data_IF_245245881486
#
_entry.id   IF_245245881486
#
_cell.length_a   1.000
_cell.length_b   1.000
_cell.length_c   1.000
_cell.angle_alpha   90.00
_cell.angle_beta   90.00
_cell.angle_gamma   90.00
#
_symmetry.space_group_name_H-M   'P 1'
#
loop_
_entity.id
_entity.type
_entity.pdbx_description
1 polymer ?
#
# COMPACT_ATOMS: atom_id res chain seq x y z
N UNK A 1 7.16 -11.39 3.53
CA UNK A 1 6.88 -10.55 4.46
C UNK A 1 5.61 -10.16 4.19
N UNK A 2 4.69 -9.71 5.21
CA UNK A 2 3.25 -9.46 5.40
C UNK A 2 3.63 -7.86 5.38
N UNK A 3 3.06 -6.50 4.45
CA UNK A 3 2.84 -5.08 5.12
C UNK A 3 1.79 -5.03 5.43
N UNK A 4 1.70 -4.63 6.44
CA UNK A 4 0.21 -4.23 6.67
C UNK A 4 0.16 -2.72 7.03
N UNK A 5 -0.81 -2.02 6.15
CA UNK A 5 -1.32 -0.05 6.56
C UNK A 5 -1.95 -0.13 7.45
N UNK A 6 -2.81 -1.36 7.70
CA UNK A 6 -3.89 -0.96 9.39
C UNK A 6 -3.19 -0.26 10.28
N UNK A 7 -3.89 0.28 11.00
CA UNK A 7 -3.59 0.70 12.28
C UNK A 7 -3.88 -0.45 13.29
N UNK A 8 -4.62 -1.52 12.89
CA UNK A 8 -5.64 -2.40 13.64
C UNK A 8 -4.61 -3.43 13.82
N UNK A 9 -4.34 -4.68 14.82
CA UNK A 9 -3.73 -5.53 15.23
C UNK A 9 -4.40 -7.35 14.22
N UNK A 10 -5.18 -6.42 13.16
CA UNK A 10 -5.96 -7.63 11.93
C UNK A 10 -4.47 -8.52 11.66
N UNK A 11 -3.52 -8.04 11.08
CA UNK A 11 -3.00 -8.84 10.68
C UNK A 11 -2.25 -9.75 11.70
N UNK A 12 -1.93 -9.72 12.74
CA UNK A 12 -2.15 -10.15 13.84
C UNK A 12 -3.20 -11.90 13.99
N UNK A 13 -4.03 -11.47 13.77
CA UNK A 13 -5.27 -12.22 13.88
C UNK A 13 -4.89 -13.32 12.95
N UNK A 14 -4.63 -12.90 11.68
CA UNK A 14 -4.58 -13.81 11.07
C UNK A 14 -3.22 -15.25 11.52
N UNK A 15 -2.99 -15.29 12.74
CA UNK A 15 -1.52 -16.17 12.79
C UNK A 15 -1.44 -17.27 11.89
N UNK A 16 -0.35 -17.92 12.26
CA UNK A 16 0.62 -19.34 11.29
C UNK A 16 0.79 -19.01 10.09
N UNK A 17 1.27 -17.85 9.29
CA UNK A 17 2.40 -18.06 8.19
C UNK A 17 3.70 -17.31 9.12
N UNK A 18 4.91 -18.29 9.01
CA UNK A 18 6.11 -17.95 9.55
C UNK A 18 6.66 -16.91 8.29
N UNK A 19 5.96 -15.49 8.26
CA UNK A 19 6.28 -14.05 7.85
C UNK A 19 6.46 -13.41 8.64
N UNK A 20 7.89 -12.63 8.19
CA UNK A 20 8.16 -11.02 8.63
C UNK A 20 6.53 -10.04 8.47
N UNK A 21 6.23 -9.24 9.64
CA UNK A 21 5.04 -8.47 9.91
C UNK A 21 6.13 -6.89 9.89
N UNK A 22 5.41 -6.27 9.13
CA UNK A 22 6.09 -5.07 8.99
C UNK A 22 4.49 -4.07 8.79
N UNK A 23 4.16 -3.45 10.00
CA UNK A 23 3.36 -2.13 10.11
C UNK A 23 3.98 -1.07 9.54
N UNK A 24 3.84 -0.43 8.51
CA UNK A 24 4.64 0.73 8.05
C UNK A 24 3.66 2.03 8.29
N UNK A 25 2.52 1.81 9.23
CA UNK A 25 1.99 3.30 10.07
C UNK A 25 2.37 2.65 11.40
N UNK A 26 3.05 2.03 12.22
CA UNK A 26 2.85 1.60 13.36
C UNK A 26 2.01 0.58 14.04
N UNK A 27 2.09 0.39 15.73
CA UNK A 27 1.81 -0.67 15.85
C UNK A 27 0.93 0.22 17.11
N UNK A 28 -0.17 -0.43 17.65
CA UNK A 28 -1.10 0.11 18.62
C UNK A 28 -0.45 0.22 20.58
N UNK A 29 0.36 -1.13 20.48
CA UNK A 29 1.46 -0.95 21.40
C UNK A 29 2.78 -0.75 21.42
N UNK A 30 2.86 0.44 20.50
CA UNK A 30 4.06 1.54 20.88
C UNK A 30 3.30 2.49 19.78
N UNK A 31 2.15 3.30 20.11
CA UNK A 31 1.45 4.93 19.92
C UNK A 31 2.67 5.44 19.19
N UNK A 32 3.61 5.89 20.64
CA UNK A 32 4.79 7.22 19.43
C UNK A 32 4.93 6.47 18.09
N UNK A 33 5.49 5.75 17.68
CA UNK A 33 5.56 5.07 16.78
C UNK A 33 4.58 5.00 15.04
N UNK A 34 3.16 5.38 15.67
CA UNK A 34 2.30 5.24 14.98
C UNK A 34 2.65 6.94 13.82
N UNK A 35 2.45 6.22 12.44
CA UNK A 35 2.67 7.37 11.75
C UNK A 35 1.16 7.78 11.12
N UNK A 36 0.73 9.14 11.18
CA UNK A 36 -0.91 9.25 10.99
C UNK A 36 -0.38 11.11 9.57
N UNK A 37 -1.03 11.05 9.10
CA UNK A 37 -0.78 11.78 7.72
C UNK A 37 -1.39 11.99 6.53
N UNK A 38 -0.14 12.42 5.52
CA UNK A 38 -0.41 13.01 4.02
C UNK A 38 0.28 12.00 3.53
N UNK A 39 0.43 10.74 2.77
CA UNK A 39 1.04 10.40 1.54
C UNK A 39 0.80 9.99 0.21
N UNK A 40 -0.18 11.21 -0.03
CA UNK A 40 0.06 11.47 -1.87
C UNK A 40 0.77 12.33 -2.35
N UNK A 41 2.18 11.77 -2.25
CA UNK A 41 3.02 13.01 -2.98
C UNK A 41 3.31 12.95 -4.80
N UNK A 42 2.52 11.78 -5.23
CA UNK A 42 1.84 12.34 -6.60
C UNK A 42 0.77 12.74 -6.93
N UNK A 43 0.05 13.82 -5.98
CA UNK A 43 -1.06 14.56 -6.18
C UNK A 43 -0.05 15.76 -6.87
N UNK A 44 -0.79 16.32 -7.64
CA UNK A 44 0.08 17.61 -8.67
C UNK A 44 -0.18 19.19 -7.41
N UNK A 45 -0.69 19.02 -6.59
CA UNK A 45 -0.75 20.08 -5.25
C UNK A 45 0.04 19.71 -4.54
N UNK A 46 0.97 18.78 -4.51
CA UNK A 46 2.04 18.69 -3.70
C UNK A 46 3.19 19.46 -3.63
N UNK A 47 3.58 19.93 -4.76
CA UNK A 47 4.48 20.95 -4.72
C UNK A 47 4.32 22.02 -4.48
N UNK A 48 3.06 22.39 -4.43
CA UNK A 48 1.97 23.67 -3.73
C UNK A 48 2.66 23.61 -2.35
N UNK A 49 2.54 22.34 -1.59
CA UNK A 49 3.29 22.56 0.17
C UNK A 49 4.28 22.62 -0.10
N UNK A 50 5.17 22.23 -1.30
CA UNK A 50 6.68 22.03 -0.68
C UNK A 50 7.65 23.75 -1.23
N UNK A 51 6.78 24.48 -2.43
CA UNK A 51 7.09 26.11 -2.77
C UNK A 51 6.54 27.10 -1.24
N UNK A 52 5.72 26.88 -0.73
CA UNK A 52 4.77 27.47 0.62
C UNK A 52 7.36 27.55 1.59
N UNK A 53 7.74 26.94 1.54
CA UNK A 53 8.57 26.62 2.23
C UNK A 53 8.51 26.76 3.18
N UNK A 54 7.15 26.40 4.45
CA UNK A 54 7.02 25.74 5.66
C UNK A 54 6.90 24.72 5.96
N UNK A 55 8.17 24.68 7.18
CA UNK A 55 8.22 22.66 7.79
C UNK A 55 7.19 22.60 8.58
N UNK A 56 6.33 23.26 8.70
CA UNK A 56 4.70 23.01 9.69
C UNK A 56 3.72 22.17 8.57
N UNK A 57 4.23 22.70 7.13
CA UNK A 57 3.52 21.93 6.13
C UNK A 57 4.11 20.42 5.87
N UNK A 58 4.88 20.04 5.94
CA UNK A 58 5.52 18.87 6.50
C UNK A 58 5.27 17.73 7.12
N UNK A 59 5.08 18.40 8.47
CA UNK A 59 5.47 17.69 9.46
C UNK A 59 4.48 16.46 9.97
N UNK A 60 3.53 16.45 8.81
CA UNK A 60 2.52 15.53 8.75
C UNK A 60 2.17 14.74 7.73
N UNK A 61 3.77 14.88 6.72
CA UNK A 61 4.11 14.17 5.66
C UNK A 61 4.58 12.82 5.78
N UNK A 62 4.10 11.87 5.47
CA UNK A 62 4.50 10.57 6.01
C UNK A 62 5.62 10.25 5.47
N UNK A 63 6.09 10.32 4.35
CA UNK A 63 7.26 10.20 3.90
C UNK A 63 8.43 10.13 4.62
N UNK A 64 7.97 11.74 5.25
CA UNK A 64 9.54 12.17 5.74
C UNK A 64 9.01 11.30 7.31
N UNK A 65 7.64 11.00 8.01
CA UNK A 65 7.65 10.19 8.83
C UNK A 65 8.37 8.93 9.08
N UNK A 66 8.45 7.94 7.47
CA UNK A 66 8.99 6.81 7.37
C UNK A 66 10.70 6.93 7.87
N UNK A 67 11.50 8.18 7.76
CA UNK A 67 12.80 7.99 8.41
C UNK A 67 12.68 8.19 10.09
N UNK A 68 11.71 8.15 10.91
CA UNK A 68 11.68 8.04 11.90
C UNK A 68 11.88 6.45 12.54
N UNK A 69 11.59 5.39 11.73
CA UNK A 69 11.86 4.30 11.62
C UNK A 69 12.32 3.62 10.76
N UNK A 70 12.44 2.30 11.41
CA UNK A 70 13.17 1.18 9.88
C UNK A 70 12.29 0.76 9.15
N UNK A 71 11.00 1.22 9.49
CA UNK A 71 9.86 0.08 8.57
C UNK A 71 9.97 0.29 7.35
N UNK A 72 9.60 1.73 6.75
CA UNK A 72 9.91 1.64 5.53
C UNK A 72 11.13 1.18 4.54
N UNK A 73 12.25 0.85 4.76
CA UNK A 73 13.72 0.97 4.67
C UNK A 73 13.73 -0.66 4.51
N UNK A 74 13.18 -1.54 5.27
CA UNK A 74 13.33 -2.99 5.33
C UNK A 74 12.19 -3.25 4.38
N UNK A 75 11.19 -2.54 3.95
CA UNK A 75 10.27 -2.54 2.94
C UNK A 75 11.15 -2.03 1.91
N UNK A 76 11.63 -1.39 1.71
CA UNK A 76 12.52 -1.19 0.30
C UNK A 76 13.61 -2.31 0.17
N UNK A 77 14.50 -2.62 1.51
CA UNK A 77 15.05 -3.92 1.01
C UNK A 77 14.93 -4.87 0.53
N UNK A 78 13.14 -5.58 1.32
CA UNK A 78 12.91 -6.59 0.51
C UNK A 78 12.22 -6.44 -0.57
N UNK A 79 11.36 -5.36 -1.08
CA UNK A 79 11.57 -5.22 -2.80
C UNK A 79 12.66 -5.33 -3.48
N UNK A 80 13.84 -5.06 -2.83
CA UNK A 80 15.02 -5.10 -3.93
C UNK A 80 15.37 -6.63 -3.97
N UNK A 81 15.20 -7.39 -2.98
CA UNK A 81 16.04 -8.65 -2.76
C UNK A 81 15.54 -9.73 -3.61
N UNK A 82 14.29 -9.70 -4.51
CA UNK A 82 13.80 -10.79 -5.31
C UNK A 82 12.54 -10.19 -6.10
N UNK A 83 12.10 -11.03 -7.05
CA UNK A 83 11.04 -10.93 -7.74
C UNK A 83 9.55 -10.99 -6.77
N UNK A 84 8.60 -10.51 -6.79
CA UNK A 84 7.19 -10.48 -5.72
C UNK A 84 6.63 -10.37 -6.41
N UNK A 85 5.63 -11.09 -5.95
CA UNK A 85 3.86 -11.04 -5.96
C UNK A 85 3.22 -9.94 -5.10
N UNK A 86 2.05 -8.77 -5.54
CA UNK A 86 1.53 -8.21 -4.39
C UNK A 86 0.32 -8.92 -4.05
N UNK A 87 0.04 -9.10 -3.57
CA UNK A 87 -1.88 -9.86 -2.78
C UNK A 87 -2.51 -8.71 -1.82
N UNK A 88 -3.08 -8.25 -2.86
CA UNK A 88 -3.86 -6.86 -1.98
C UNK A 88 -5.36 -7.60 -1.41
N UNK A 89 -5.71 -7.51 -0.29
CA UNK A 89 -7.04 -8.04 0.53
C UNK A 89 -7.19 -6.59 1.20
N UNK A 90 -8.48 -5.70 0.42
CA UNK A 90 -8.88 -5.15 0.77
C UNK A 90 -9.33 -3.91 0.53
N UNK A 91 -10.37 -2.80 0.55
CA UNK A 91 -11.53 -2.46 -0.36
C UNK A 91 -10.53 -1.06 -0.58
N UNK A 92 -9.63 -0.86 0.61
CA UNK A 92 -9.39 0.81 0.45
C UNK A 92 -8.31 1.60 -0.24
N UNK A 93 -7.48 0.80 -1.45
CA UNK A 93 -6.57 1.16 -1.62
C UNK A 93 -6.61 2.33 -2.69
N UNK A 94 -7.56 3.22 -2.54
CA UNK A 94 -7.88 4.24 -3.39
C UNK A 94 -7.30 5.52 -2.55
N UNK A 95 -7.52 5.52 -1.74
CA UNK A 95 -7.49 6.07 -0.44
C UNK A 95 -6.43 6.07 0.68
N UNK A 96 -5.33 5.17 0.06
CA UNK A 96 -4.30 4.37 0.94
C UNK A 96 -3.27 5.52 0.68
N UNK A 97 -1.99 5.34 1.20
CA UNK A 97 -0.59 5.92 1.21
C UNK A 97 -0.33 5.90 -0.50
N UNK A 98 -0.56 6.49 -1.44
CA UNK A 98 -0.92 6.28 -3.05
C UNK A 98 0.98 6.59 -3.15
N UNK A 99 2.04 7.28 -1.96
CA UNK A 99 3.12 7.59 -2.75
C UNK A 99 3.45 5.89 -2.12
N UNK A 100 3.49 4.95 -0.83
CA UNK A 100 3.90 4.00 -0.65
C UNK A 100 3.58 2.52 -1.92
N UNK A 101 2.65 2.75 -1.97
CA UNK A 101 1.81 1.90 -2.77
C UNK A 101 2.50 2.17 -4.29
N UNK A 102 2.44 3.30 -4.86
CA UNK A 102 2.76 3.48 -5.93
C UNK A 102 4.57 2.54 -6.12
N UNK A 103 5.23 2.90 -5.16
CA UNK A 103 6.68 2.39 -4.89
C UNK A 103 6.56 0.75 -4.88
N UNK A 104 5.33 0.15 -4.17
CA UNK A 104 5.40 -1.58 -4.19
C UNK A 104 4.97 -1.38 -5.83
N UNK A 105 3.74 -1.11 -6.19
CA UNK A 105 3.62 -1.62 -7.62
C UNK A 105 4.39 -1.63 -9.01
N UNK A 106 4.79 0.04 -8.91
CA UNK A 106 5.76 0.09 -9.72
C UNK A 106 7.19 -0.16 -9.69
N UNK A 107 7.52 -0.98 -8.43
CA UNK A 107 9.10 -1.49 -8.63
C UNK A 107 9.32 -2.43 -9.40
N UNK A 108 10.47 -2.44 -9.91
CA UNK A 108 11.25 -3.58 -11.05
C UNK A 108 10.48 -4.82 -10.85
N UNK A 109 10.71 -5.63 -9.29
CA UNK A 109 10.48 -6.88 -9.22
C UNK A 109 9.09 -6.85 -9.03
N UNK A 110 8.65 -6.20 -8.98
CA UNK A 110 6.80 -6.61 -8.74
C UNK A 110 6.41 -7.25 -10.52
N UNK A 111 6.57 -8.81 -10.31
CA UNK A 111 5.89 -9.44 -11.51
C UNK A 111 4.05 -9.54 -11.43
N UNK A 112 3.47 -9.10 -10.38
CA UNK A 112 1.46 -9.19 -10.65
C UNK A 112 1.19 -9.19 -9.64
N UNK A 113 0.28 -8.28 -9.46
CA UNK A 113 -0.93 -7.78 -8.60
C UNK A 113 -2.00 -8.61 -8.63
N UNK A 114 -2.40 -9.20 -7.22
CA UNK A 114 -3.41 -10.58 -7.73
C UNK A 114 -4.17 -9.82 -6.47
N UNK A 115 -5.49 -9.20 -6.63
CA UNK A 115 -6.56 -8.84 -6.00
C UNK A 115 -7.38 -9.94 -5.76
N UNK A 116 -7.86 -9.85 -4.40
CA UNK A 116 -8.79 -10.60 -3.41
C UNK A 116 -10.35 -10.15 -3.24
N UNK A 117 -11.13 -10.32 -4.26
CA UNK A 117 -11.99 -9.59 -4.13
C UNK A 117 -13.34 -10.13 -3.34
N UNK A 118 -14.11 -9.44 -3.12
CA UNK A 118 -15.53 -10.42 -2.47
C UNK A 118 -16.80 -10.20 -2.81
N UNK A 119 -17.46 -11.76 -3.05
CA UNK A 119 -18.26 -11.80 -3.51
C UNK A 119 -20.05 -12.02 -2.63
N UNK A 120 -20.81 -11.33 -3.37
CA UNK A 120 -21.81 -11.42 -1.79
C UNK A 120 -23.03 -12.71 -2.41
N UNK A 121 -23.53 -12.48 -1.43
CA UNK A 121 -24.72 -13.85 -1.95
C UNK A 121 -25.85 -13.52 -3.32
N UNK A 122 -26.08 -12.44 -3.38
CA UNK A 122 -26.90 -12.02 -4.24
C UNK A 122 -26.15 -12.45 -5.88
N UNK A 123 -24.67 -12.71 -5.95
CA UNK A 123 -23.81 -12.57 -6.79
C UNK A 123 -23.19 -11.89 -7.10
N UNK A 124 -23.39 -10.40 -6.60
CA UNK A 124 -22.36 -8.74 -7.16
C UNK A 124 -20.88 -9.74 -6.58
N UNK A 125 -20.41 -8.76 -7.11
CA UNK A 125 -18.56 -8.76 -5.93
C UNK A 125 -18.22 -7.03 -6.43
N UNK A 126 -17.22 -7.00 -5.75
CA UNK A 126 -16.32 -5.58 -5.44
C UNK A 126 -14.99 -5.58 -6.81
N UNK A 127 -15.03 -6.57 -7.85
CA UNK A 127 -13.97 -6.40 -7.87
C UNK A 127 -13.51 -5.15 -8.95
N UNK A 128 -14.34 -4.94 -9.74
CA UNK A 128 -14.05 -3.93 -10.43
C UNK A 128 -13.69 -1.96 -9.72
N UNK A 129 -14.35 -1.99 -8.48
CA UNK A 129 -13.95 -0.94 -7.56
C UNK A 129 -12.39 -1.28 -7.45
N UNK A 130 -12.38 -2.44 -6.72
CA UNK A 130 -10.99 -2.70 -6.10
C UNK A 130 -9.75 -2.24 -7.34
N UNK A 131 -10.28 -2.73 -8.76
CA UNK A 131 -9.08 -2.99 -9.80
C UNK A 131 -9.25 -1.01 -10.41
N UNK A 132 -10.30 -0.52 -10.01
CA UNK A 132 -10.02 0.94 -9.98
C UNK A 132 -9.48 1.84 -8.87
N UNK A 133 -9.16 1.09 -7.58
CA UNK A 133 -9.10 1.71 -6.89
C UNK A 133 -7.47 1.57 -6.88
N UNK A 134 -6.90 0.32 -7.06
CA UNK A 134 -5.45 -0.04 -7.60
C UNK A 134 -4.96 0.49 -8.51
N UNK A 135 -5.66 0.89 -9.54
CA UNK A 135 -5.50 1.85 -11.52
C UNK A 135 -4.65 3.45 -10.45
N UNK A 136 -5.14 3.96 -9.36
CA UNK A 136 -5.27 5.19 -9.20
C UNK A 136 -3.47 5.49 -8.68
N UNK A 137 -3.21 3.95 -8.25
CA UNK A 137 -1.51 3.78 -7.60
C UNK A 137 -0.64 3.62 -8.70
N UNK A 138 -0.78 3.95 -10.00
CA UNK A 138 0.00 3.74 -10.64
C UNK A 138 0.27 5.04 -11.61
N UNK A 139 1.39 5.49 -11.94
CA UNK A 139 1.46 6.34 -13.00
C UNK A 139 1.74 6.33 -14.55
N UNK A 140 2.10 4.83 -14.47
CA UNK A 140 2.24 3.60 -15.95
C UNK A 140 1.02 3.30 -16.46
N UNK A 141 0.08 3.62 -16.70
CA UNK A 141 -1.23 2.57 -17.61
C UNK A 141 -0.25 0.98 -18.02
N UNK A 142 0.80 1.23 -18.62
CA UNK A 142 1.14 0.07 -18.82
C UNK A 142 1.18 -0.76 -18.12
N UNK A 143 2.33 -0.72 -16.83
CA UNK A 143 3.00 -1.59 -16.25
C UNK A 143 1.45 -1.72 -15.34
N UNK A 144 0.20 -0.85 -14.95
CA UNK A 144 -0.95 -1.47 -13.99
C UNK A 144 -2.16 -2.65 -15.36
N UNK A 145 -1.63 -2.51 -16.66
CA UNK A 145 -2.25 -3.18 -17.37
C UNK A 145 -1.15 -4.90 -17.38
N UNK A 146 -0.42 -5.00 -17.06
CA UNK A 146 0.90 -5.59 -17.48
C UNK A 146 1.15 -6.46 -15.86
N UNK A 147 0.52 -5.68 -15.06
CA UNK A 147 1.08 -6.23 -13.65
C UNK A 147 -0.35 -6.88 -13.15
N UNK A 148 -1.42 -5.87 -12.98
CA UNK A 148 -2.76 -6.61 -12.71
C UNK A 148 -3.48 -8.15 -13.46
N UNK A 149 -3.38 -8.68 -12.37
CA UNK A 149 -3.86 -9.93 -12.98
C UNK A 149 -5.36 -10.00 -13.40
N UNK A 150 -5.93 -10.69 -14.57
CA UNK A 150 -7.01 -11.19 -15.01
C UNK A 150 -8.37 -11.79 -13.94
N UNK A 151 -9.57 -11.47 -13.60
CA UNK A 151 -9.91 -11.59 -12.71
C UNK A 151 -10.62 -13.48 -12.54
N UNK A 152 -10.31 -13.74 -13.67
CA UNK A 152 -9.90 -15.12 -13.47
C UNK A 152 -8.94 -16.02 -12.93
N UNK A 153 -7.90 -15.40 -12.99
CA UNK A 153 -6.75 -15.79 -12.13
C UNK A 153 -7.09 -15.09 -10.38
N UNK A 154 -7.83 -14.60 -10.25
CA UNK A 154 -8.20 -14.32 -8.65
C UNK A 154 -9.24 -14.68 -8.03
N UNK A 155 -9.31 -14.89 -6.60
CA UNK A 155 -9.65 -15.62 -5.48
C UNK A 155 -10.61 -14.31 -4.54
N UNK A 156 -11.95 -15.31 -4.36
CA UNK A 156 -13.03 -14.13 -3.35
C UNK A 156 -12.55 -14.81 -2.53
N UNK A 157 -12.36 -13.55 -1.66
CA UNK A 157 -12.28 -13.92 0.31
C UNK A 157 -13.81 -14.11 0.80
#
# INVERSE_FOLDING_TARGET
MLLSFNYTPTANMYGNFNLEHKFIHGELEHPENIIFGYGDELDKHYQDILDRNDNELLKNVKSVKYLETRHYKDMLEFLMSAPFQVMIMGHSCGNSDRTLLNTVFEHENCISIKPFYHKWEDGSDNYLGLVQNISRNFTNMRLFRDRVVNKELCKTM
#
